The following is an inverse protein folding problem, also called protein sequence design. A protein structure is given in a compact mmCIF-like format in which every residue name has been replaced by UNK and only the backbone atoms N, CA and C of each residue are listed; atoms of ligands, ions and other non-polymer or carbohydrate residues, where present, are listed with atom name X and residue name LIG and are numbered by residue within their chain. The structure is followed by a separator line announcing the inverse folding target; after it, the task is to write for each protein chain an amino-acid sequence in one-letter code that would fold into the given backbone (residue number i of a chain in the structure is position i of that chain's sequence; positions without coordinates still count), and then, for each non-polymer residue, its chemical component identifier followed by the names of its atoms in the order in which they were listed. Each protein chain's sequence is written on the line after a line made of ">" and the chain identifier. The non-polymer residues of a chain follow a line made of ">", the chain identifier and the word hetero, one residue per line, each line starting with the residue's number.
data_IF_056659483253
#
_entry.id   IF_056659483253
#
_cell.length_a   1.000
_cell.length_b   1.000
_cell.length_c   1.000
_cell.angle_alpha   90.00
_cell.angle_beta   90.00
_cell.angle_gamma   90.00
#
_symmetry.space_group_name_H-M   'P 1'
#
loop_
_entity.id
_entity.type
_entity.pdbx_description
1 polymer ?
#
# COMPACT_ATOMS: atom_id res chain seq x y z
N UNK A 1 -13.35 17.51 -10.73
CA UNK A 1 -13.75 16.68 -9.15
C UNK A 1 -13.51 15.24 -9.39
N UNK A 2 -12.93 14.74 -8.83
CA UNK A 2 -12.93 12.97 -8.60
C UNK A 2 -13.72 12.43 -7.71
N UNK A 3 -14.82 11.52 -7.96
CA UNK A 3 -15.70 10.47 -6.86
C UNK A 3 -14.93 9.60 -6.98
N UNK A 4 -14.74 8.73 -5.60
CA UNK A 4 -14.49 7.47 -5.46
C UNK A 4 -15.56 6.83 -4.37
N UNK A 5 -16.12 6.03 -4.80
CA UNK A 5 -16.97 4.95 -4.31
C UNK A 5 -16.75 4.17 -3.37
N UNK A 6 -16.98 3.21 -2.09
CA UNK A 6 -16.65 2.64 -1.66
C UNK A 6 -16.85 1.01 -2.41
N UNK A 7 -15.61 0.52 -2.23
CA UNK A 7 -15.04 -1.02 -2.98
C UNK A 7 -14.61 -0.95 -4.37
N UNK A 8 -14.57 0.90 -5.29
CA UNK A 8 -13.82 1.05 -6.08
C UNK A 8 -12.64 0.73 -5.97
N UNK A 9 -11.95 0.38 -7.06
CA UNK A 9 -10.31 0.18 -7.39
C UNK A 9 -10.08 1.30 -8.33
N UNK A 10 -8.86 2.39 -7.94
CA UNK A 10 -8.40 3.51 -8.86
C UNK A 10 -7.00 3.36 -8.75
N UNK A 11 -6.80 3.55 -10.88
CA UNK A 11 -5.61 4.06 -10.46
C UNK A 11 -4.97 5.17 -11.21
N UNK A 12 -4.48 5.54 -10.53
CA UNK A 12 -3.56 7.14 -11.06
C UNK A 12 -2.67 6.84 -11.66
N UNK A 13 -2.98 7.15 -13.05
CA UNK A 13 -2.04 7.32 -14.16
C UNK A 13 -1.31 9.07 -14.18
N UNK A 14 -0.03 8.63 -14.33
CA UNK A 14 0.41 9.95 -14.89
C UNK A 14 2.40 9.96 -15.14
N UNK A 15 2.99 10.72 -15.65
CA UNK A 15 4.50 10.75 -15.64
C UNK A 15 4.93 11.31 -14.27
N UNK A 16 5.97 11.10 -13.98
CA UNK A 16 7.08 11.80 -12.96
C UNK A 16 6.17 12.74 -12.85
N UNK A 17 6.36 13.70 -11.73
CA UNK A 17 5.92 15.06 -11.17
C UNK A 17 4.52 15.06 -11.77
N UNK A 18 4.01 14.37 -12.22
CA UNK A 18 2.35 14.93 -12.55
C UNK A 18 1.25 15.05 -10.85
N UNK A 19 1.49 15.12 -10.00
CA UNK A 19 1.32 15.11 -8.43
C UNK A 19 0.53 14.29 -7.97
N UNK A 20 0.77 12.31 -8.24
CA UNK A 20 -0.03 11.53 -8.15
C UNK A 20 0.46 11.80 -6.34
N UNK A 21 1.36 11.30 -6.10
CA UNK A 21 2.12 11.17 -4.34
C UNK A 21 1.55 12.63 -3.99
N UNK A 22 1.30 13.69 -4.00
CA UNK A 22 0.69 15.01 -3.87
C UNK A 22 -0.70 14.55 -3.42
N UNK A 23 -1.77 14.08 -4.32
CA UNK A 23 -2.87 13.66 -3.97
C UNK A 23 -2.75 12.59 -2.95
N UNK A 24 -2.15 11.73 -2.89
CA UNK A 24 -2.13 11.24 -1.96
C UNK A 24 -1.91 11.45 -0.30
N UNK A 25 -0.54 12.52 -0.10
CA UNK A 25 -0.53 13.35 0.91
C UNK A 25 -1.61 14.05 1.17
N UNK A 26 -2.23 14.99 0.44
CA UNK A 26 -3.79 15.45 0.35
C UNK A 26 -4.88 15.28 1.14
N UNK A 27 -5.07 13.40 0.34
CA UNK A 27 -6.03 12.81 0.90
C UNK A 27 -5.80 12.38 2.57
N UNK A 28 -4.16 12.23 2.38
CA UNK A 28 -3.93 11.89 4.19
C UNK A 28 -4.13 13.03 4.88
N UNK A 29 -3.93 13.96 4.31
CA UNK A 29 -3.97 15.20 5.21
C UNK A 29 -3.06 15.41 5.93
N UNK A 30 -1.68 15.34 5.09
CA UNK A 30 -0.32 15.82 5.16
C UNK A 30 -0.27 17.42 5.20
N UNK A 31 -0.86 18.26 4.21
CA UNK A 31 -1.12 19.31 4.13
C UNK A 31 -2.77 19.43 3.63
N UNK A 32 -3.35 20.60 4.02
CA UNK A 32 -4.49 21.23 3.81
C UNK A 32 -4.62 21.61 2.59
N UNK A 33 -5.88 21.47 1.23
CA UNK A 33 -6.10 21.92 0.15
C UNK A 33 -5.93 23.76 0.42
N UNK A 34 -5.10 24.15 -0.43
CA UNK A 34 -5.12 25.65 -0.77
C UNK A 34 -6.92 26.15 -1.02
N UNK A 35 -6.98 25.46 -2.04
CA UNK A 35 -8.57 25.86 -3.29
C UNK A 35 -9.40 24.48 -3.08
N UNK A 36 -10.80 24.89 -3.25
CA UNK A 36 -11.71 23.65 -2.91
C UNK A 36 -11.36 22.76 -1.79
N UNK A 37 -11.98 21.45 -1.74
CA UNK A 37 -12.56 20.44 -0.45
C UNK A 37 -12.32 19.34 -1.06
N UNK A 38 -11.56 18.53 -0.42
CA UNK A 38 -11.71 16.64 -0.16
C UNK A 38 -12.74 16.02 1.16
N UNK A 39 -13.90 15.56 0.71
CA UNK A 39 -15.29 15.19 1.56
C UNK A 39 -15.08 13.33 1.56
N UNK A 40 -14.87 12.77 2.44
CA UNK A 40 -14.84 11.40 3.09
C UNK A 40 -16.40 11.31 4.02
N UNK A 41 -17.70 10.39 3.13
CA UNK A 41 -18.82 10.45 3.42
C UNK A 41 -19.98 11.80 3.56
N UNK A 42 -19.30 12.55 2.89
CA UNK A 42 -19.75 13.95 2.68
C UNK A 42 -19.28 14.88 4.23
N UNK A 43 -18.35 14.87 4.81
CA UNK A 43 -17.08 15.76 5.47
C UNK A 43 -16.20 16.19 5.07
N UNK A 44 -16.08 17.27 5.25
CA UNK A 44 -15.13 17.70 5.11
C UNK A 44 -13.46 17.05 5.92
N UNK A 45 -12.30 16.61 5.13
CA UNK A 45 -11.52 15.75 5.53
C UNK A 45 -10.92 17.27 7.15
N UNK A 46 -10.82 18.32 7.01
CA UNK A 46 -10.40 19.47 8.10
C UNK A 46 -11.21 19.58 9.19
N UNK A 47 -12.54 18.66 9.23
CA UNK A 47 -13.33 18.16 10.18
C UNK A 47 -13.17 17.07 11.27
N UNK A 48 -12.72 16.17 10.48
CA UNK A 48 -11.64 15.24 11.42
C UNK A 48 -10.99 15.37 12.20
N UNK A 49 -10.56 14.38 13.19
CA UNK A 49 -9.43 14.44 14.28
C UNK A 49 -8.38 13.58 13.24
N UNK A 50 -7.35 14.04 12.93
CA UNK A 50 -6.12 13.72 11.90
C UNK A 50 -5.88 12.15 12.67
N UNK A 51 -5.98 11.66 13.69
CA UNK A 51 -5.70 10.13 13.89
C UNK A 51 -6.77 9.71 13.79
N UNK A 52 -7.64 9.69 13.40
CA UNK A 52 -8.85 9.08 13.71
C UNK A 52 -9.04 8.85 11.59
N UNK A 53 -9.17 10.09 10.73
CA UNK A 53 -8.52 9.66 9.92
C UNK A 53 -8.03 9.24 8.93
N UNK A 54 -6.80 8.92 9.65
CA UNK A 54 -5.56 8.53 8.87
C UNK A 54 -5.58 6.93 9.98
N UNK A 55 -6.68 6.31 10.37
CA UNK A 55 -6.92 5.24 10.88
C UNK A 55 -7.77 4.46 9.95
N UNK A 56 -8.62 4.83 8.81
CA UNK A 56 -9.60 5.03 8.03
C UNK A 56 -8.65 3.95 6.92
N UNK A 57 -6.86 4.38 6.53
CA UNK A 57 -6.34 3.99 5.79
C UNK A 57 -5.03 3.13 6.28
N UNK A 58 -4.91 2.65 5.15
CA UNK A 58 -3.68 1.54 4.89
C UNK A 58 -2.24 2.45 3.85
N UNK A 59 -1.34 2.66 4.14
CA UNK A 59 -0.77 3.51 2.76
C UNK A 59 0.80 2.51 2.82
N UNK A 60 0.85 2.64 1.50
CA UNK A 60 2.42 2.44 1.32
C UNK A 60 2.79 3.49 0.24
N UNK A 61 4.06 3.94 0.97
CA UNK A 61 4.56 4.95 0.27
C UNK A 61 5.50 4.48 -0.63
N UNK A 62 6.03 5.63 -1.98
CA UNK A 62 7.16 4.75 -2.53
C UNK A 62 8.51 4.87 -1.72
N UNK A 63 9.01 5.56 -1.13
CA UNK A 63 10.22 5.61 -0.32
C UNK A 63 9.90 5.05 1.14
N UNK A 64 9.52 3.49 1.10
CA UNK A 64 8.85 2.96 2.35
C UNK A 64 10.17 2.24 2.88
N UNK A 65 10.40 2.17 4.15
CA UNK A 65 10.89 1.83 5.15
C UNK A 65 10.98 0.35 5.70
N UNK A 66 11.43 -0.48 5.76
CA UNK A 66 11.59 -1.98 6.43
C UNK A 66 12.57 -1.55 7.58
N UNK A 67 11.85 -1.80 8.55
CA UNK A 67 12.65 -1.94 9.94
C UNK A 67 13.61 -2.91 10.53
N UNK A 68 14.32 -2.79 10.92
CA UNK A 68 15.48 -3.85 11.29
C UNK A 68 14.81 -4.04 12.66
N UNK A 69 13.84 -5.36 12.36
CA UNK A 69 13.08 -5.96 13.55
C UNK A 69 12.58 -7.43 12.57
N UNK A 70 12.61 -8.08 13.39
CA UNK A 70 11.92 -9.09 13.04
C UNK A 70 10.58 -9.71 11.70
N UNK A 71 10.43 -10.41 11.26
CA UNK A 71 10.02 -10.30 10.15
C UNK A 71 8.18 -9.95 10.64
N UNK A 72 8.50 -10.75 11.71
CA UNK A 72 7.01 -10.81 12.81
C UNK A 72 6.19 -9.64 13.17
N UNK A 73 7.18 -8.84 13.78
CA UNK A 73 7.39 -7.59 13.82
C UNK A 73 7.77 -6.44 12.71
N UNK A 74 7.65 -6.80 11.42
CA UNK A 74 7.76 -5.82 10.67
C UNK A 74 6.05 -5.97 10.19
N UNK A 75 5.80 -6.69 9.99
CA UNK A 75 4.15 -7.05 9.74
C UNK A 75 3.32 -6.31 10.94
N UNK A 76 3.50 -6.84 11.90
CA UNK A 76 2.39 -6.53 13.18
C UNK A 76 2.18 -5.38 13.34
N UNK A 77 3.42 -4.58 12.97
CA UNK A 77 3.28 -3.05 13.74
C UNK A 77 1.90 -2.41 13.41
N UNK A 78 1.46 -3.10 12.22
CA UNK A 78 0.16 -1.72 11.74
C UNK A 78 -0.91 -2.38 12.59
N UNK A 79 -1.43 -3.22 12.63
CA UNK A 79 -2.08 -3.70 14.06
C UNK A 79 -1.85 -4.09 15.03
N UNK A 80 -1.30 -3.25 15.84
CA UNK A 80 -0.76 -3.61 17.37
C UNK A 80 -1.56 -3.93 18.49
N UNK A 81 -2.53 -3.15 18.04
CA UNK A 81 -4.09 -3.38 19.15
C UNK A 81 -4.94 -4.64 18.85
N UNK A 82 -4.66 -5.35 17.57
CA UNK A 82 -5.30 -6.33 17.54
C UNK A 82 -4.88 -7.54 18.25
N UNK A 83 -5.55 -8.00 19.54
CA UNK A 83 -5.13 -9.00 20.74
C UNK A 83 -5.39 -10.27 20.23
N UNK A 84 -6.18 -10.58 18.83
CA UNK A 84 -6.09 -11.82 18.27
C UNK A 84 -5.44 -12.34 16.80
N UNK A 85 -4.61 -11.43 17.12
CA UNK A 85 -3.31 -11.14 15.38
C UNK A 85 -2.31 -12.20 15.93
N UNK A 86 -2.45 -13.55 15.06
CA UNK A 86 -1.99 -14.62 15.17
C UNK A 86 -0.31 -15.00 13.91
N UNK A 87 0.40 -15.57 14.22
CA UNK A 87 1.60 -15.43 12.97
C UNK A 87 0.76 -16.48 11.40
N UNK A 88 -0.31 -16.43 11.70
CA UNK A 88 -1.13 -17.12 10.34
C UNK A 88 -1.42 -15.67 9.48
N UNK A 89 -1.97 -14.42 10.64
CA UNK A 89 -1.86 -13.87 9.28
C UNK A 89 -0.84 -12.90 8.78
N UNK A 90 0.42 -12.92 9.45
CA UNK A 90 1.61 -12.76 8.66
C UNK A 90 1.77 -13.37 7.65
N UNK A 91 2.27 -14.54 7.71
CA UNK A 91 2.00 -15.69 6.49
C UNK A 91 0.81 -15.57 5.11
N UNK A 92 -0.38 -14.88 5.69
CA UNK A 92 -1.35 -14.77 4.67
C UNK A 92 -1.00 -13.26 4.38
N UNK A 93 -0.46 -12.55 5.12
CA UNK A 93 0.17 -11.05 4.35
C UNK A 93 0.77 -11.46 3.69
N UNK A 94 1.87 -12.61 3.82
CA UNK A 94 2.95 -12.65 3.00
C UNK A 94 2.75 -13.11 1.93
N UNK A 95 1.59 -14.52 1.89
CA UNK A 95 0.74 -15.07 0.57
C UNK A 95 0.22 -13.78 -0.28
N UNK A 96 -0.51 -13.13 0.24
CA UNK A 96 -1.07 -11.99 -0.94
C UNK A 96 -0.09 -11.25 -1.61
N UNK A 97 0.80 -11.15 -1.11
CA UNK A 97 1.55 -10.36 -1.40
C UNK A 97 2.87 -10.99 -2.62
N UNK A 98 2.71 -12.28 -2.83
CA UNK A 98 3.89 -13.24 -3.34
C UNK A 98 4.98 -13.30 -2.85
N UNK A 99 5.15 -13.60 -1.23
CA UNK A 99 6.09 -12.91 -0.90
C UNK A 99 6.51 -14.69 -0.15
N UNK A 100 5.88 -15.48 -0.32
CA UNK A 100 6.54 -17.28 0.28
C UNK A 100 7.60 -17.53 0.47
N UNK A 101 8.17 -16.86 -0.44
CA UNK A 101 9.64 -17.46 -0.95
C UNK A 101 10.74 -17.20 0.09
N UNK A 102 10.33 -16.01 1.04
CA UNK A 102 10.93 -14.93 1.74
C UNK A 102 10.98 -15.63 2.98
N UNK A 103 9.81 -16.62 3.31
CA UNK A 103 9.98 -17.32 4.27
C UNK A 103 10.69 -18.63 4.46
N UNK A 104 10.92 -19.34 3.19
CA UNK A 104 11.79 -19.93 3.06
C UNK A 104 13.30 -20.32 2.79
N UNK A 105 13.72 -18.48 3.04
CA UNK A 105 15.23 -18.20 3.20
C UNK A 105 15.22 -17.92 4.64
N UNK A 106 14.55 -17.71 5.72
CA UNK A 106 14.80 -17.08 6.95
C UNK A 106 15.12 -18.06 7.93
N UNK A 107 15.75 -18.07 8.37
CA UNK A 107 16.78 -19.46 9.43
C UNK A 107 16.09 -19.41 10.36
N UNK A 108 14.74 -18.67 10.68
CA UNK A 108 14.50 -18.41 12.26
C UNK A 108 13.05 -18.29 11.39
N UNK A 109 12.79 -18.62 10.70
CA UNK A 109 11.19 -18.28 10.17
C UNK A 109 10.95 -16.64 10.58
N UNK A 110 9.50 -16.52 10.94
CA UNK A 110 9.28 -15.42 11.15
C UNK A 110 9.96 -14.49 12.49
N UNK A 111 11.03 -14.95 13.00
CA UNK A 111 11.69 -14.29 14.22
C UNK A 111 12.78 -14.50 13.32
N UNK A 112 13.61 -14.32 12.99
CA UNK A 112 14.66 -13.77 11.64
C UNK A 112 14.38 -12.19 11.51
N UNK A 113 15.73 -11.55 12.13
CA UNK A 113 15.59 -10.31 11.84
C UNK A 113 15.72 -9.82 10.47
N UNK A 114 15.12 -8.68 9.93
CA UNK A 114 15.31 -8.25 8.90
C UNK A 114 16.28 -7.16 9.32
N UNK A 115 17.44 -7.29 7.92
CA UNK A 115 18.65 -6.42 7.94
C UNK A 115 19.31 -7.10 9.20
N UNK A 116 20.88 -7.00 8.89
CA UNK A 116 22.22 -7.46 9.86
C UNK A 116 22.18 -6.43 11.03
N UNK A 117 21.64 -4.84 11.46
CA UNK A 117 21.92 -4.29 12.14
C UNK A 117 21.85 -4.51 13.89
N UNK A 118 20.81 -5.67 13.98
CA UNK A 118 20.60 -6.24 15.54
C UNK A 118 21.26 -7.21 15.38
N UNK A 119 21.28 -8.52 14.15
CA UNK A 119 21.75 -9.71 14.07
C UNK A 119 22.18 -10.15 13.20
N UNK A 120 23.96 -10.26 13.63
CA UNK A 120 24.54 -10.85 12.49
C UNK A 120 24.11 -11.99 11.69
N UNK A 121 22.83 -12.74 11.95
CA UNK A 121 22.13 -13.79 11.71
C UNK A 121 20.98 -13.28 10.49
N UNK A 122 20.81 -11.71 10.39
CA UNK A 122 19.54 -11.35 9.96
C UNK A 122 19.77 -11.38 8.37
N UNK A 123 18.26 -11.37 8.00
CA UNK A 123 18.45 -11.47 6.41
C UNK A 123 18.84 -9.99 5.74
N UNK A 124 18.93 -9.86 5.15
CA UNK A 124 19.16 -8.80 4.07
C UNK A 124 17.99 -9.03 2.55
N UNK A 125 17.07 -8.95 2.89
CA UNK A 125 16.25 -8.87 1.37
C UNK A 125 16.20 -7.87 0.26
N UNK A 126 16.06 -8.02 -0.85
CA UNK A 126 16.55 -7.72 -2.22
C UNK A 126 15.40 -5.79 -2.11
N UNK A 127 15.83 -5.78 -3.29
CA UNK A 127 14.81 -4.24 -3.32
C UNK A 127 13.36 -4.59 -3.36
N UNK A 128 13.28 -5.94 -4.10
CA UNK A 128 11.84 -6.41 -4.60
C UNK A 128 11.59 -7.02 -3.32
N UNK A 129 12.16 -7.71 -2.50
CA UNK A 129 11.48 -8.61 -1.29
C UNK A 129 11.24 -7.53 -0.09
N UNK A 130 11.76 -6.74 -0.02
CA UNK A 130 11.67 -4.98 1.31
C UNK A 130 10.09 -4.68 0.31
N UNK A 131 10.51 -4.14 -0.88
CA UNK A 131 8.85 -3.87 -1.35
C UNK A 131 7.85 -4.68 -0.59
N UNK A 132 7.87 -6.12 -1.05
CA UNK A 132 6.84 -7.02 -0.53
C UNK A 132 6.93 -7.21 0.84
N UNK A 133 7.60 -7.00 1.50
CA UNK A 133 7.29 -6.41 3.07
C UNK A 133 6.76 -5.90 3.48
N UNK A 134 7.26 -4.40 2.56
CA UNK A 134 6.15 -3.12 2.90
C UNK A 134 4.52 -3.38 2.52
N UNK A 135 4.18 -4.20 1.41
CA UNK A 135 3.21 -3.94 1.17
C UNK A 135 2.26 -5.43 2.03
N UNK A 136 3.40 -6.49 2.55
CA UNK A 136 2.16 -7.49 3.53
C UNK A 136 2.11 -6.65 4.74
N UNK A 137 2.81 -5.72 5.28
CA UNK A 137 2.46 -4.73 6.23
C UNK A 137 1.22 -4.03 5.98
N UNK A 138 1.23 -3.17 4.82
CA UNK A 138 -0.26 -2.82 4.35
C UNK A 138 -1.49 -3.48 4.40
N UNK A 139 -1.09 -5.14 4.04
CA UNK A 139 -2.24 -5.94 3.98
C UNK A 139 -2.57 -6.24 5.17
N UNK A 140 -2.15 -6.85 5.79
CA UNK A 140 -2.27 -7.12 7.34
C UNK A 140 -3.03 -5.88 7.80
N UNK A 141 -2.98 -4.74 7.62
CA UNK A 141 -3.48 -3.36 8.30
C UNK A 141 -5.11 -3.59 8.02
N UNK A 142 -6.02 -3.59 9.43
CA UNK A 142 -7.32 -3.65 9.02
C UNK A 142 -7.57 -2.25 8.57
N UNK A 143 -7.99 -1.69 7.32
CA UNK A 143 -8.54 -0.71 6.82
C UNK A 143 -9.59 -0.78 5.84
N UNK A 144 -10.16 0.26 5.54
CA UNK A 144 -11.32 1.00 4.31
C UNK A 144 -11.10 1.10 3.58
N UNK A 145 -10.11 1.86 3.35
CA UNK A 145 -9.35 2.66 2.13
C UNK A 145 -7.80 1.71 2.04
N UNK A 146 -7.25 1.39 1.23
CA UNK A 146 -5.88 1.00 1.02
C UNK A 146 -5.29 2.01 -0.29
N UNK A 147 -4.08 2.94 0.11
CA UNK A 147 -3.42 3.53 -1.16
C UNK A 147 -2.01 3.06 -1.11
N UNK A 148 -1.56 2.66 -2.49
CA UNK A 148 -0.55 2.24 -3.24
C UNK A 148 0.24 2.99 -3.78
N UNK A 149 1.51 3.78 -3.33
CA UNK A 149 1.87 4.52 -4.33
C UNK A 149 3.46 3.61 -4.95
N UNK A 150 2.95 3.72 -6.42
CA UNK A 150 3.84 2.67 -6.99
C UNK A 150 4.13 1.29 -6.41
N UNK A 151 3.43 0.49 -6.46
CA UNK A 151 3.21 -0.62 -5.31
C UNK A 151 4.37 -1.58 -5.87
N UNK A 152 4.67 -1.45 -6.83
CA UNK A 152 5.40 -2.74 -7.97
C UNK A 152 6.83 -2.12 -8.78
N UNK A 153 7.15 -1.09 -8.15
CA UNK A 153 8.26 -0.19 -8.76
C UNK A 153 9.71 -1.11 -8.85
N UNK A 154 9.85 -1.90 -7.59
CA UNK A 154 11.76 -2.62 -7.74
C UNK A 154 10.79 -4.07 -7.86
N UNK A 155 9.42 -4.36 -8.24
CA UNK A 155 8.79 -5.77 -8.66
C UNK A 155 9.46 -6.74 -9.77
N UNK A 156 9.46 -7.35 -10.09
CA UNK A 156 9.85 -8.03 -11.44
C UNK A 156 8.83 -8.19 -12.47
N UNK A 157 8.49 -8.55 -13.32
CA UNK A 157 7.25 -8.70 -14.33
C UNK A 157 6.31 -10.09 -13.75
N UNK A 158 6.73 -11.12 -13.68
CA UNK A 158 5.99 -12.13 -13.31
C UNK A 158 5.57 -12.27 -11.88
N UNK A 159 6.72 -11.84 -11.03
CA UNK A 159 6.10 -11.53 -9.33
C UNK A 159 5.11 -9.94 -9.94
N UNK A 160 5.13 -8.95 -10.41
CA UNK A 160 4.04 -7.71 -10.50
C UNK A 160 2.83 -8.88 -11.01
N UNK A 161 2.99 -9.41 -11.83
CA UNK A 161 1.34 -9.73 -12.30
C UNK A 161 0.78 -11.14 -11.07
N UNK A 162 1.60 -11.04 -10.09
CA UNK A 162 1.22 -12.70 -9.43
C UNK A 162 0.46 -11.74 -7.86
N UNK A 163 1.08 -10.95 -7.67
CA UNK A 163 1.01 -9.86 -6.63
C UNK A 163 -0.60 -9.17 -6.94
N UNK A 164 -0.79 -8.65 -8.07
CA UNK A 164 -1.56 -7.80 -9.00
C UNK A 164 -3.11 -8.65 -8.64
N UNK A 165 -2.98 -10.22 -8.72
CA UNK A 165 -3.93 -10.80 -9.28
C UNK A 165 -4.14 -11.23 -7.87
N UNK A 166 -3.41 -11.30 -6.72
CA UNK A 166 -3.70 -11.82 -5.57
C UNK A 166 -4.52 -10.60 -4.95
N UNK A 167 -3.87 -9.35 -4.79
CA UNK A 167 -4.37 -8.19 -4.79
C UNK A 167 -6.11 -8.07 -5.08
N UNK A 168 -6.04 -8.26 -6.12
CA UNK A 168 -7.61 -8.11 -6.21
C UNK A 168 -8.36 -9.08 -6.14
N UNK A 169 -7.97 -10.32 -6.03
CA UNK A 169 -8.92 -11.20 -4.82
C UNK A 169 -9.15 -10.96 -3.18
N UNK A 170 -8.13 -10.40 -2.39
CA UNK A 170 -8.20 -10.09 -1.32
C UNK A 170 -8.59 -8.96 -0.81
N UNK A 171 -8.03 -8.07 -1.93
CA UNK A 171 -9.18 -6.56 -1.70
C UNK A 171 -10.42 -6.53 -1.99
N UNK A 172 -11.62 -7.75 -3.01
CA UNK A 172 -12.98 -7.76 -3.06
C UNK A 172 -13.26 -7.01 -1.85
N UNK A 173 -14.24 -5.17 -2.33
CA UNK A 173 -14.56 -5.22 -1.29
C UNK A 173 -14.62 -4.03 -0.85
N UNK A 174 -13.11 -3.98 -0.83
CA UNK A 174 -12.10 -2.68 -0.39
C UNK A 174 -11.94 -1.54 -1.22
N UNK A 175 -12.25 -0.37 -0.78
CA UNK A 175 -11.43 0.60 -1.72
C UNK A 175 -10.05 0.73 -2.25
N UNK A 176 -9.53 0.71 -3.12
CA UNK A 176 -8.02 0.55 -3.70
C UNK A 176 -7.81 1.68 -4.25
N UNK A 177 -6.79 3.07 -3.68
CA UNK A 177 -6.44 4.08 -4.57
C UNK A 177 -4.89 3.92 -5.01
N UNK A 178 -4.46 3.62 -6.14
CA UNK A 178 -2.92 2.89 -6.16
C UNK A 178 -2.24 3.57 -7.75
N UNK A 179 -1.35 4.69 -7.70
CA UNK A 179 -0.77 5.01 -8.62
C UNK A 179 0.32 4.09 -9.24
N UNK A 180 0.51 4.36 -10.56
CA UNK A 180 1.48 3.81 -11.54
C UNK A 180 1.86 4.67 -12.61
N UNK A 181 2.92 4.45 -13.39
CA UNK A 181 3.27 4.73 -14.59
C UNK A 181 3.19 3.98 -15.52
N UNK A 182 3.31 1.88 -14.92
CA UNK A 182 3.18 0.86 -16.05
C UNK A 182 1.70 0.33 -16.34
N UNK A 183 1.45 0.17 -17.72
CA UNK A 183 0.31 0.01 -18.21
C UNK A 183 -0.14 -2.06 -17.53
N UNK A 184 0.61 -2.51 -16.50
CA UNK A 184 0.46 -3.95 -16.77
C UNK A 184 -0.60 -3.66 -15.13
N UNK A 185 -0.61 -2.26 -14.24
CA UNK A 185 -1.57 -2.21 -13.16
C UNK A 185 -2.73 -1.80 -13.40
N UNK A 186 -3.04 -1.47 -14.75
CA UNK A 186 -4.12 -0.78 -15.17
C UNK A 186 -5.10 -2.27 -14.67
N UNK A 187 -5.03 -3.51 -15.43
CA UNK A 187 -5.90 -4.35 -15.29
C UNK A 187 -6.00 -4.67 -13.63
N UNK A 188 -5.83 -4.15 -12.66
CA UNK A 188 -6.46 -4.27 -11.32
C UNK A 188 -7.59 -2.92 -10.88
N UNK A 189 -7.65 -2.09 -11.66
CA UNK A 189 -8.40 -1.35 -11.61
C UNK A 189 -9.97 -1.21 -11.94
N UNK A 190 -10.87 -0.65 -11.38
CA UNK A 190 -11.98 -0.55 -12.00
C UNK A 190 -12.18 1.25 -12.70
N UNK A 191 -11.40 1.64 -12.31
CA UNK A 191 -11.50 2.90 -13.00
C UNK A 191 -10.34 3.76 -13.11
N UNK A 192 -9.56 4.00 -13.88
CA UNK A 192 -8.70 4.45 -14.52
C UNK A 192 -8.38 6.67 -14.34
N UNK A 193 -7.89 7.14 -13.86
CA UNK A 193 -7.26 8.54 -13.88
C UNK A 193 -6.35 9.05 -14.25
N UNK A 194 -6.57 9.93 -15.69
CA UNK A 194 -5.02 9.85 -15.86
C UNK A 194 -4.58 11.84 -15.34
N UNK A 195 -3.38 11.93 -14.86
CA UNK A 195 -3.18 13.05 -14.02
C UNK A 195 -1.66 13.54 -14.94
N UNK A 196 -2.05 14.89 -15.01
CA UNK A 196 -1.10 15.32 -15.88
C UNK A 196 -0.94 16.97 -15.33
N UNK A 197 -0.05 17.92 -14.77
CA UNK A 197 0.34 18.92 -14.53
C UNK A 197 -0.49 18.95 -13.07
N UNK A 198 -0.68 18.04 -12.13
CA UNK A 198 -1.57 18.88 -11.21
C UNK A 198 -3.00 18.64 -11.66
N UNK A 199 -3.41 17.92 -12.95
CA UNK A 199 -4.80 18.12 -12.78
C UNK A 199 -5.42 16.85 -13.70
N UNK A 200 -6.40 15.99 -13.33
CA UNK A 200 -7.31 14.99 -14.01
C UNK A 200 -7.28 15.89 -15.61
N UNK A 201 -6.55 14.95 -16.54
CA UNK A 201 -7.49 14.84 -18.16
C UNK A 201 -8.11 14.18 -18.40
N UNK A 202 -8.05 13.24 -18.12
CA UNK A 202 -8.95 11.88 -18.44
C UNK A 202 -9.57 10.56 -17.28
N UNK A 203 -10.62 10.50 -17.48
CA UNK A 203 -11.31 9.24 -16.83
C UNK A 203 -11.40 7.93 -17.64
N UNK A 204 -11.52 6.89 -17.20
CA UNK A 204 -12.02 5.93 -18.27
C UNK A 204 -12.19 4.32 -17.14
N UNK A 205 -12.97 3.93 -17.82
CA UNK A 205 -12.99 1.95 -16.86
C UNK A 205 -12.37 1.14 -18.09
#
# INVERSE_FOLDING_TARGET
>A
SLEIKQGDRICILGVNGSGKSTVIKLLLRFYDVDEGEILINSKNIKEYDVCNLRSVFSVVFQDYINYSFTLRDNIKITDLENAEWTDEDAIKALHIVDADNILKKLPEGLDTYIQKIFDRNGYEPSGGEQQKIALARAVNRRCKVMILDEPTAAIDPESECNLLNNLKHELYGKTLIFTSHRLSAVHLADKIVLLENGQVKEEGS
#
